data_IF_600015444403
#
_entry.id   IF_600015444403
#
_cell.length_a   1.000
_cell.length_b   1.000
_cell.length_c   1.000
_cell.angle_alpha   90.00
_cell.angle_beta   90.00
_cell.angle_gamma   90.00
#
_symmetry.space_group_name_H-M   'P 1'
#
loop_
_entity.id
_entity.type
_entity.pdbx_description
1 polymer ?
#
# COMPACT_ATOMS: atom_id res chain seq x y z
N UNK A 1 16.66 -11.66 1.80
CA UNK A 1 16.57 -9.84 1.78
C UNK A 1 17.98 -10.03 1.72
N UNK A 2 18.24 -8.67 1.19
CA UNK A 2 19.76 -8.31 1.81
C UNK A 2 19.81 -7.61 3.20
N UNK A 3 21.04 -7.88 3.50
CA UNK A 3 21.69 -7.67 5.03
C UNK A 3 21.13 -6.65 5.41
N UNK A 4 21.62 -5.13 4.30
CA UNK A 4 21.24 -4.11 4.57
C UNK A 4 19.85 -4.01 4.36
N UNK A 5 18.79 -4.31 3.86
CA UNK A 5 17.24 -4.52 3.93
C UNK A 5 16.95 -4.80 4.98
N UNK A 6 17.47 -6.28 5.41
CA UNK A 6 16.83 -6.61 7.22
C UNK A 6 17.13 -5.96 8.02
N UNK A 7 18.59 -5.11 8.04
CA UNK A 7 18.72 -4.39 9.38
C UNK A 7 17.98 -2.78 9.37
N UNK A 8 17.81 -2.50 8.04
CA UNK A 8 16.64 -1.54 8.20
C UNK A 8 15.37 -1.89 8.92
N UNK A 9 14.56 -2.92 8.20
CA UNK A 9 13.65 -3.54 8.48
C UNK A 9 13.67 -3.97 10.15
N UNK A 10 14.53 -4.17 10.61
CA UNK A 10 14.61 -4.60 12.13
C UNK A 10 14.45 -3.44 13.05
N UNK A 11 15.04 -2.10 12.13
CA UNK A 11 14.86 -0.81 12.94
C UNK A 11 13.51 -0.04 12.86
N UNK A 12 13.13 -0.54 11.58
CA UNK A 12 11.59 -0.05 11.01
C UNK A 12 10.34 -0.94 12.24
N UNK A 13 10.34 -2.14 12.45
CA UNK A 13 9.61 -2.95 13.33
C UNK A 13 9.82 -2.56 14.82
N UNK A 14 11.30 -2.07 15.33
CA UNK A 14 11.43 -1.38 16.32
C UNK A 14 10.99 0.39 16.73
N UNK A 15 10.44 0.73 15.70
CA UNK A 15 9.91 2.04 15.68
C UNK A 15 8.94 2.30 16.95
N UNK A 16 9.54 3.47 17.47
CA UNK A 16 8.48 3.78 18.63
C UNK A 16 7.76 5.10 18.17
N UNK A 17 8.27 6.53 16.86
CA UNK A 17 8.04 7.63 16.62
C UNK A 17 6.73 8.06 17.29
N UNK A 18 5.55 6.96 16.71
CA UNK A 18 4.02 7.55 16.90
C UNK A 18 3.43 7.36 18.90
N UNK A 19 4.54 6.91 19.60
CA UNK A 19 4.76 7.29 20.73
C UNK A 19 5.60 8.18 21.45
N UNK A 20 6.60 7.82 21.59
CA UNK A 20 7.60 8.70 21.82
C UNK A 20 8.10 10.15 21.59
N UNK A 21 7.86 10.55 20.22
CA UNK A 21 8.08 11.81 19.32
C UNK A 21 7.00 11.77 18.08
N UNK A 22 5.58 11.98 18.71
CA UNK A 22 4.90 12.14 17.34
C UNK A 22 4.38 13.16 17.05
N UNK A 23 3.92 13.56 15.65
CA UNK A 23 3.15 14.90 15.67
C UNK A 23 1.62 14.39 15.53
N UNK A 24 1.82 15.41 16.78
CA UNK A 24 0.17 15.35 17.58
C UNK A 24 0.01 14.48 18.98
N UNK A 25 -0.95 14.00 18.90
CA UNK A 25 -1.57 12.66 19.97
C UNK A 25 -0.86 11.78 19.92
N UNK A 26 -0.08 11.06 20.51
CA UNK A 26 0.38 9.94 20.95
C UNK A 26 -0.81 8.57 20.82
N UNK A 27 -0.01 7.62 20.00
CA UNK A 27 -0.89 6.59 20.12
C UNK A 27 -1.20 5.88 21.56
N UNK A 28 -2.42 5.44 21.46
CA UNK A 28 -3.08 5.00 22.80
C UNK A 28 -2.83 3.39 22.95
N UNK A 29 -2.20 2.56 22.15
CA UNK A 29 -1.67 1.80 22.40
C UNK A 29 -0.09 1.79 21.44
N UNK A 30 0.28 0.00 21.81
CA UNK A 30 1.72 0.07 21.56
C UNK A 30 1.97 0.06 20.25
N UNK A 31 3.29 0.97 19.66
CA UNK A 31 3.55 0.65 18.38
C UNK A 31 3.59 -0.96 17.67
N UNK A 32 3.04 -1.30 16.63
CA UNK A 32 3.10 -2.52 15.90
C UNK A 32 3.59 -2.04 14.67
N UNK A 33 4.63 -2.16 14.13
CA UNK A 33 5.06 -1.52 12.48
C UNK A 33 4.78 -2.84 12.03
N UNK A 34 3.81 -2.72 10.96
CA UNK A 34 3.99 -3.60 9.95
C UNK A 34 3.70 -3.42 8.35
N UNK A 35 4.72 -4.38 7.67
CA UNK A 35 5.67 -4.49 6.59
C UNK A 35 6.08 -5.30 6.33
N UNK A 36 6.09 -5.87 4.96
CA UNK A 36 7.19 -6.64 4.26
C UNK A 36 7.72 -6.12 3.18
N UNK A 37 9.33 -5.65 3.45
CA UNK A 37 10.14 -4.99 2.11
C UNK A 37 10.62 -6.22 1.26
N UNK A 38 11.01 -6.03 0.60
CA UNK A 38 11.71 -7.44 0.29
C UNK A 38 12.82 -6.64 -1.30
N UNK A 39 13.46 -7.76 -1.23
CA UNK A 39 14.88 -7.23 -2.61
C UNK A 39 14.78 -7.53 -3.17
N UNK A 40 14.00 -8.92 -4.04
CA UNK A 40 13.57 -9.88 -5.24
C UNK A 40 11.96 -8.87 -5.73
N UNK A 41 11.34 -9.57 -4.64
CA UNK A 41 9.98 -8.40 -5.58
C UNK A 41 9.91 -7.45 -6.84
N UNK A 42 9.22 -7.34 -7.76
CA UNK A 42 9.41 -6.60 -8.30
C UNK A 42 7.75 -5.40 -8.83
N UNK A 43 7.23 -6.32 -7.38
CA UNK A 43 5.79 -5.01 -7.68
C UNK A 43 5.56 -4.56 -5.89
N UNK A 44 5.13 -3.38 -5.60
CA UNK A 44 4.96 -3.02 -4.37
C UNK A 44 3.59 -2.63 -4.19
N UNK A 45 3.03 -2.94 -3.22
CA UNK A 45 1.77 -2.27 -2.69
C UNK A 45 1.99 -1.65 -1.40
N UNK A 46 1.44 -0.49 -2.45
CA UNK A 46 1.77 0.77 -1.15
C UNK A 46 0.40 1.20 -0.94
N UNK A 47 -0.31 0.95 0.26
CA UNK A 47 -1.58 0.97 0.96
C UNK A 47 -1.47 2.26 2.26
N UNK A 48 -2.40 2.38 2.44
CA UNK A 48 -2.81 3.33 4.08
C UNK A 48 -1.80 3.30 4.96
N UNK A 49 -2.53 2.26 6.03
CA UNK A 49 -1.60 2.17 7.18
C UNK A 49 -2.83 0.62 7.90
N UNK A 50 -1.82 -0.44 9.09
CA UNK A 50 -2.52 -1.66 8.93
C UNK A 50 -4.34 -1.09 9.33
N UNK A 51 -5.26 -1.98 9.36
CA UNK A 51 -6.08 -1.72 10.33
C UNK A 51 -6.56 -2.96 11.69
N UNK A 52 -7.39 -2.52 12.37
CA UNK A 52 -7.61 -3.11 13.63
C UNK A 52 -7.02 -4.76 13.93
N UNK A 53 -7.56 -5.78 12.48
CA UNK A 53 -7.21 -6.82 12.76
C UNK A 53 -5.59 -7.43 11.69
N UNK A 54 -4.90 -6.49 11.25
CA UNK A 54 -3.98 -6.17 10.83
C UNK A 54 -2.68 -6.23 12.20
N UNK A 55 -3.43 -4.90 13.11
CA UNK A 55 -2.72 -4.88 14.14
C UNK A 55 -2.60 -5.57 15.54
N UNK A 56 -3.52 -6.45 15.39
CA UNK A 56 -3.49 -8.02 16.23
C UNK A 56 -3.02 -9.07 15.31
N UNK A 57 -3.14 -9.30 14.38
CA UNK A 57 -1.93 -10.22 13.02
C UNK A 57 -0.58 -9.94 13.15
N UNK A 58 -0.78 -8.79 13.04
CA UNK A 58 0.70 -8.32 12.41
C UNK A 58 1.16 -8.98 10.93
N UNK A 59 0.27 -9.28 10.68
CA UNK A 59 0.27 -9.62 9.11
C UNK A 59 -0.44 -8.49 7.98
N UNK A 60 -0.23 -7.80 7.14
CA UNK A 60 -0.46 -6.98 6.25
C UNK A 60 -1.77 -7.61 5.91
N UNK A 61 -3.06 -7.25 5.39
CA UNK A 61 -4.23 -7.92 4.68
C UNK A 61 -4.62 -8.92 5.10
N UNK A 62 -4.31 -9.06 6.33
CA UNK A 62 -5.32 -10.67 7.03
C UNK A 62 -7.25 -9.93 7.16
N UNK A 63 -7.22 -8.79 6.44
CA UNK A 63 -9.10 -8.81 6.60
C UNK A 63 -9.40 -9.03 4.99
N UNK A 64 -11.02 -8.08 5.60
CA UNK A 64 -11.42 -8.47 3.96
C UNK A 64 -11.05 -7.64 2.74
N UNK A 65 -10.41 -6.34 3.37
CA UNK A 65 -10.31 -5.47 2.11
C UNK A 65 -9.06 -6.75 1.47
N UNK A 66 -8.16 -7.16 2.63
CA UNK A 66 -7.16 -8.08 1.73
C UNK A 66 -7.49 -9.15 1.15
N UNK A 67 -8.75 -9.80 1.41
CA UNK A 67 -9.49 -11.02 0.49
C UNK A 67 -10.07 -10.18 -1.05
N UNK A 68 -10.19 -8.90 -0.84
CA UNK A 68 -10.56 -8.54 -2.35
C UNK A 68 -9.82 -8.02 -2.74
N UNK A 69 -8.44 -7.11 -2.37
CA UNK A 69 -7.41 -6.95 -3.02
C UNK A 69 -6.59 -8.27 -3.68
N UNK A 70 -6.68 -9.77 -2.87
CA UNK A 70 -6.26 -10.77 -4.16
C UNK A 70 -7.05 -11.08 -4.93
N UNK A 71 -8.48 -10.74 -4.91
CA UNK A 71 -9.30 -11.33 -6.05
C UNK A 71 -9.15 -10.19 -6.93
N UNK A 72 -8.91 -8.96 -7.11
CA UNK A 72 -8.22 -7.84 -7.70
C UNK A 72 -7.28 -8.29 -8.50
N UNK A 73 -6.30 -8.34 -7.81
CA UNK A 73 -4.87 -9.24 -8.48
C UNK A 73 -4.40 -10.47 -8.76
N UNK A 74 -6.05 -11.09 -8.70
CA UNK A 74 -6.15 -12.09 -9.35
C UNK A 74 -4.99 -13.23 -8.81
N UNK A 75 -4.71 -13.20 -7.36
CA UNK A 75 -3.40 -13.92 -7.50
C UNK A 75 -4.09 -14.96 -5.78
N UNK A 76 -3.36 -16.36 -5.84
CA UNK A 76 -3.99 -17.10 -4.23
C UNK A 76 -3.26 -16.53 -3.47
N UNK A 77 -3.74 -16.55 -2.03
CA UNK A 77 -3.10 -16.31 -0.73
C UNK A 77 -1.10 -16.50 -0.65
N UNK A 78 -1.25 -17.83 -1.28
CA UNK A 78 0.30 -18.11 -0.85
C UNK A 78 1.78 -17.00 -1.89
N UNK A 79 0.93 -16.56 -3.22
CA UNK A 79 1.28 -15.80 -4.11
C UNK A 79 1.42 -14.57 -3.53
N UNK A 80 0.51 -14.20 -2.95
CA UNK A 80 0.20 -12.49 -2.17
C UNK A 80 1.45 -12.63 -1.08
N UNK A 81 1.42 -13.28 -0.33
CA UNK A 81 2.67 -13.51 0.86
C UNK A 81 3.86 -13.87 0.43
N UNK A 82 4.27 -14.56 -0.75
CA UNK A 82 5.14 -14.63 -1.26
C UNK A 82 6.42 -13.24 -1.38
N UNK A 83 7.22 -13.26 -0.84
CA UNK A 83 8.26 -12.06 -0.62
C UNK A 83 8.51 -11.78 -1.95
N UNK A 84 9.03 -12.80 -2.17
CA UNK A 84 9.61 -12.49 -3.83
C UNK A 84 9.09 -11.93 -4.65
N UNK A 85 7.65 -11.99 -5.07
CA UNK A 85 6.97 -11.91 -5.79
C UNK A 85 5.88 -10.38 -5.24
N UNK A 86 5.58 -10.20 -4.16
CA UNK A 86 5.24 -8.72 -3.48
C UNK A 86 6.03 -8.33 -2.45
N UNK A 87 6.35 -6.82 -2.58
CA UNK A 87 6.64 -5.90 -1.47
C UNK A 87 5.30 -5.37 -1.04
N UNK A 88 4.95 -5.46 0.41
CA UNK A 88 3.71 -4.83 1.08
C UNK A 88 4.52 -3.94 2.37
N UNK A 89 4.37 -2.77 1.38
CA UNK A 89 5.25 -1.21 2.45
C UNK A 89 4.04 -0.04 2.27
N UNK A 90 2.82 -0.11 3.39
CA UNK A 90 1.80 1.11 3.20
C UNK A 90 2.78 2.38 3.59
N UNK A 91 1.76 3.72 4.38
CA UNK A 91 2.33 4.67 3.48
C UNK A 91 2.74 5.26 5.65
N UNK A 92 1.57 4.95 6.75
CA UNK A 92 1.89 4.57 7.87
C UNK A 92 1.85 2.88 8.11
N UNK A 93 3.26 2.13 9.01
CA UNK A 93 3.24 0.87 9.26
C UNK A 93 2.42 0.66 10.76
N UNK A 94 2.22 1.23 11.91
CA UNK A 94 0.95 0.94 12.79
C UNK A 94 -0.01 1.77 12.68
N UNK A 95 -1.35 0.89 12.98
CA UNK A 95 -2.39 1.01 13.31
C UNK A 95 -2.67 2.57 14.04
N UNK A 96 -3.27 3.57 13.27
CA UNK A 96 -3.51 4.81 14.13
C UNK A 96 -5.16 5.45 14.47
N UNK A 97 -5.63 4.28 14.99
CA UNK A 97 -6.89 4.00 15.54
C UNK A 97 -8.08 3.80 14.79
N UNK A 98 -9.49 4.39 15.04
CA UNK A 98 -10.07 4.77 14.22
C UNK A 98 -11.22 5.81 14.91
N UNK A 99 -11.99 6.63 13.29
CA UNK A 99 -13.27 7.60 13.66
C UNK A 99 -14.03 6.97 14.72
N UNK A 100 -15.13 7.74 14.99
CA UNK A 100 -16.43 7.39 15.65
C UNK A 100 -17.28 6.76 15.12
N UNK A 101 -17.32 6.39 13.52
CA UNK A 101 -17.64 5.55 12.67
C UNK A 101 -17.24 4.23 12.45
N UNK A 102 -16.47 3.89 13.17
CA UNK A 102 -15.70 2.69 13.05
C UNK A 102 -14.44 2.42 11.51
N UNK A 103 -14.36 3.98 11.16
CA UNK A 103 -13.37 3.99 10.10
C UNK A 103 -11.61 4.27 10.54
N UNK A 104 -10.93 3.46 10.33
CA UNK A 104 -9.06 3.64 10.39
C UNK A 104 -9.07 5.01 10.13
N UNK A 105 -8.37 5.13 11.05
CA UNK A 105 -7.56 6.65 10.57
C UNK A 105 -6.77 7.00 9.41
N UNK A 106 -6.23 8.39 9.24
CA UNK A 106 -4.75 8.56 8.42
C UNK A 106 -3.71 7.64 8.92
N UNK A 107 -3.25 7.52 7.91
CA UNK A 107 -1.57 6.96 8.03
C UNK A 107 -0.70 8.22 8.95
N UNK A 108 0.07 8.11 10.19
CA UNK A 108 0.59 8.98 11.12
C UNK A 108 1.73 9.23 10.25
N UNK A 109 1.58 10.96 10.23
CA UNK A 109 2.46 11.65 9.49
C UNK A 109 4.13 12.03 9.71
N UNK A 110 4.49 11.27 10.50
CA UNK A 110 5.57 11.49 10.78
C UNK A 110 6.27 10.00 10.21
N UNK A 111 5.22 9.02 9.79
CA UNK A 111 6.01 7.70 9.56
C UNK A 111 6.43 7.58 8.06
N UNK A 112 5.94 7.66 7.07
CA UNK A 112 6.48 8.15 5.67
C UNK A 112 7.54 8.95 5.35
N UNK A 113 7.81 10.07 6.12
CA UNK A 113 9.11 10.93 6.16
C UNK A 113 10.82 9.65 6.42
N UNK A 114 10.28 9.38 8.21
CA UNK A 114 11.12 8.38 8.77
C UNK A 114 11.42 7.53 7.78
N UNK A 115 11.02 6.91 7.08
CA UNK A 115 11.27 5.55 6.37
C UNK A 115 11.02 5.59 5.12
N UNK A 116 10.35 5.99 4.13
CA UNK A 116 9.56 5.44 2.85
C UNK A 116 10.68 5.59 1.79
N UNK A 117 11.28 6.90 2.13
CA UNK A 117 12.97 6.27 1.31
C UNK A 117 14.15 5.95 1.37
N UNK A 118 13.98 5.35 2.41
CA UNK A 118 15.25 4.96 2.85
C UNK A 118 14.93 3.20 2.30
N UNK A 119 13.90 2.91 2.31
CA UNK A 119 13.06 1.46 2.31
C UNK A 119 13.32 1.53 0.54
N UNK A 120 12.36 2.83 -0.09
CA UNK A 120 12.48 2.39 -1.11
C UNK A 120 14.19 2.74 -2.15
N UNK A 121 14.59 3.22 -1.56
CA UNK A 121 16.41 3.07 -2.06
C UNK A 121 16.93 1.71 -2.04
N UNK A 122 16.14 1.06 -1.11
CA UNK A 122 16.94 -0.36 -0.44
C UNK A 122 15.79 -1.25 -1.29
N UNK A 123 15.62 -0.90 -2.47
CA UNK A 123 14.34 -1.76 -3.54
C UNK A 123 14.33 -1.31 -4.51
N UNK A 124 15.19 -1.46 -5.42
CA UNK A 124 15.73 -0.59 -6.51
C UNK A 124 14.98 -1.47 -7.73
N UNK A 125 14.72 -2.94 -7.23
CA UNK A 125 14.16 -3.87 -8.24
C UNK A 125 12.46 -3.60 -8.73
N UNK A 126 12.49 -2.81 -7.46
CA UNK A 126 10.86 -2.67 -7.85
C UNK A 126 10.31 -1.53 -9.46
N UNK A 127 9.73 -2.29 -10.14
CA UNK A 127 9.38 -1.79 -11.62
C UNK A 127 7.43 -1.09 -12.06
N UNK A 128 6.97 -1.95 -10.86
CA UNK A 128 5.62 -1.59 -10.44
C UNK A 128 4.90 -1.25 -8.85
N UNK A 129 4.61 -0.09 -9.18
CA UNK A 129 4.34 0.69 -7.37
C UNK A 129 2.32 0.93 -7.56
N UNK A 130 1.78 -0.24 -6.94
CA UNK A 130 0.55 0.23 -6.91
C UNK A 130 0.17 0.38 -5.82
N UNK A 131 -0.49 2.25 -6.10
CA UNK A 131 -0.76 3.13 -5.25
C UNK A 131 -2.56 2.83 -4.84
N UNK A 132 -2.65 2.06 -3.02
CA UNK A 132 -3.86 1.84 -3.04
C UNK A 132 -4.57 2.96 -1.94
N UNK A 133 -5.21 3.62 -3.00
CA UNK A 133 -6.00 4.81 -1.77
C UNK A 133 -4.73 6.51 -2.48
N UNK A 134 -5.65 7.21 -1.38
CA UNK A 134 -5.23 8.74 -1.75
C UNK A 134 -4.35 9.10 -0.86
N UNK A 135 -3.93 8.00 0.08
CA UNK A 135 -2.39 8.64 0.73
C UNK A 135 -1.40 8.34 0.19
N UNK A 136 -1.41 6.98 -0.81
CA UNK A 136 -0.22 6.15 -1.37
C UNK A 136 -0.32 7.15 -2.41
N UNK A 137 -1.21 7.52 -3.13
CA UNK A 137 -1.32 8.29 -4.33
C UNK A 137 -0.49 9.53 -4.58
N UNK A 138 -0.98 10.09 -3.69
CA UNK A 138 -0.42 11.78 -2.74
C UNK A 138 1.17 11.40 -3.03
N UNK A 139 1.48 10.18 -2.52
CA UNK A 139 3.03 10.20 -1.88
C UNK A 139 4.24 9.83 -3.95
N UNK A 140 3.37 9.04 -4.06
CA UNK A 140 4.41 8.14 -5.12
C UNK A 140 3.78 8.68 -6.83
N UNK A 141 2.77 9.62 -6.92
CA UNK A 141 2.15 10.28 -7.79
C UNK A 141 3.02 11.39 -8.47
N UNK A 142 3.01 12.42 -6.73
CA UNK A 142 3.21 13.71 -6.97
C UNK A 142 2.00 14.68 -7.89
N UNK A 143 3.11 15.11 -8.79
CA UNK A 143 1.56 16.14 -9.75
C UNK A 143 1.27 15.24 -10.89
N UNK A 144 0.92 14.05 -10.88
CA UNK A 144 1.06 12.85 -11.72
C UNK A 144 -1.07 12.71 -11.44
N UNK A 145 -1.28 13.19 -9.67
CA UNK A 145 -2.19 13.00 -9.01
C UNK A 145 -3.20 14.08 -9.72
N UNK A 146 -4.63 13.60 -9.86
CA UNK A 146 -5.91 14.32 -9.98
C UNK A 146 -6.48 15.15 -8.72
N UNK A 147 -7.44 15.68 -8.84
CA UNK A 147 -7.71 16.46 -7.87
C UNK A 147 -8.47 15.48 -7.07
N UNK A 148 -9.17 14.51 -7.18
CA UNK A 148 -9.63 13.42 -6.61
C UNK A 148 -9.27 11.77 -6.64
N UNK A 149 -9.69 11.38 -6.26
CA UNK A 149 -9.26 9.70 -5.89
C UNK A 149 -9.83 9.19 -7.23
N UNK A 150 -11.02 9.57 -7.51
CA UNK A 150 -12.20 8.82 -8.64
C UNK A 150 -11.01 9.24 -9.94
N UNK A 151 -11.32 10.41 -10.18
CA UNK A 151 -10.26 11.05 -11.44
C UNK A 151 -8.84 10.52 -11.46
N UNK A 152 -8.21 10.34 -10.43
CA UNK A 152 -7.11 9.68 -10.70
C UNK A 152 -6.71 8.14 -10.68
N UNK A 153 -7.27 7.63 -10.18
CA UNK A 153 -7.93 6.11 -11.39
C UNK A 153 -8.70 6.21 -12.04
N UNK A 154 -9.43 6.92 -12.87
CA UNK A 154 -9.66 7.12 -13.96
C UNK A 154 -9.13 7.24 -15.14
N UNK A 155 -8.18 8.09 -14.64
CA UNK A 155 -6.66 8.39 -15.75
C UNK A 155 -5.82 7.46 -15.64
N UNK A 156 -6.23 6.08 -15.49
CA UNK A 156 -4.75 4.70 -15.16
C UNK A 156 -4.05 4.89 -16.12
N UNK A 157 -5.03 5.01 -17.36
CA UNK A 157 -3.94 4.97 -18.69
C UNK A 157 -2.88 5.90 -19.05
N UNK A 158 -3.33 7.17 -18.97
CA UNK A 158 -2.34 8.02 -19.01
C UNK A 158 -1.20 8.00 -17.90
N UNK A 159 -1.72 7.96 -16.88
CA UNK A 159 -0.39 7.64 -15.54
C UNK A 159 0.38 6.75 -15.83
N UNK A 160 -0.02 5.44 -16.93
CA UNK A 160 0.73 4.32 -16.98
C UNK A 160 1.29 4.37 -18.60
N UNK A 161 0.79 4.90 -19.18
CA UNK A 161 1.69 5.37 -20.62
C UNK A 161 2.66 6.62 -20.20
N UNK A 162 2.32 7.23 -19.29
CA UNK A 162 3.58 8.63 -18.72
C UNK A 162 5.33 8.13 -18.80
N UNK A 163 6.12 8.18 -19.46
CA UNK A 163 7.26 7.78 -18.99
C UNK A 163 8.33 7.84 -17.45
N UNK A 164 7.96 7.00 -16.82
CA UNK A 164 7.87 7.57 -15.55
C UNK A 164 8.76 5.89 -15.01
N UNK A 165 9.69 5.56 -14.05
CA UNK A 165 10.09 4.03 -14.04
C UNK A 165 10.23 4.74 -11.85
N UNK A 166 9.92 3.18 -10.87
CA UNK A 166 8.75 2.81 -11.66
C UNK A 166 7.48 3.32 -11.61
N UNK A 167 6.66 2.21 -12.96
CA UNK A 167 5.58 2.54 -13.06
C UNK A 167 4.08 2.30 -11.80
N UNK A 168 3.50 3.38 -12.02
CA UNK A 168 2.65 3.38 -11.01
C UNK A 168 1.38 2.96 -11.57
N UNK A 169 0.08 2.56 -11.25
CA UNK A 169 -0.78 2.12 -11.10
C UNK A 169 -1.95 2.53 -9.84
N UNK A 170 -2.81 3.34 -10.49
CA UNK A 170 -3.68 4.26 -8.68
C UNK A 170 -5.18 2.68 -8.90
N UNK A 171 -5.13 2.72 -7.25
CA UNK A 171 -6.11 1.76 -7.27
C UNK A 171 -6.91 2.43 -6.30
N UNK A 172 -8.12 2.27 -6.00
CA UNK A 172 -8.94 3.17 -5.04
C UNK A 172 -8.56 1.77 -3.54
N UNK A 173 -9.35 2.49 -2.78
CA UNK A 173 -8.84 1.09 -1.27
C UNK A 173 -10.02 0.24 -1.48
N UNK A 174 -9.16 -1.08 -1.10
CA UNK A 174 -10.36 -2.31 -1.43
C UNK A 174 -11.44 -2.54 -0.09
N UNK A 175 -11.68 -1.72 0.99
CA UNK A 175 -12.53 -1.40 1.68
C UNK A 175 -14.35 -1.73 1.08
N UNK A 176 -14.52 -2.08 2.24
CA UNK A 176 -16.22 -2.16 1.51
C UNK A 176 -17.33 -1.01 1.74
N UNK A 177 -16.52 0.38 2.47
CA UNK A 177 -17.03 1.37 1.91
C UNK A 177 -17.10 2.28 0.55
N UNK A 178 -15.69 0.95 -0.47
CA UNK A 178 -15.95 1.65 -1.76
C UNK A 178 -16.56 0.60 -2.66
N UNK A 179 -17.81 -0.05 -1.84
CA UNK A 179 -18.89 -0.96 -2.88
C UNK A 179 -19.83 0.29 -3.65
N UNK A 180 -20.44 1.39 -2.98
CA UNK A 180 -20.83 2.01 -3.69
C UNK A 180 -20.66 2.86 -5.19
N UNK A 181 -18.47 3.03 -4.80
CA UNK A 181 -18.16 3.59 -5.49
C UNK A 181 -17.71 2.85 -7.06
N UNK A 182 -17.19 1.43 -6.52
CA UNK A 182 -17.48 0.03 -7.64
C UNK A 182 -18.86 0.43 -8.25
N UNK A 183 -20.00 -0.02 -7.53
CA UNK A 183 -20.76 0.06 -8.89
C UNK A 183 -21.50 1.18 -9.63
N UNK A 184 -20.82 2.68 -9.23
CA UNK A 184 -20.88 3.62 -10.03
C UNK A 184 -19.84 3.58 -11.06
N UNK A 185 -18.60 3.05 -11.18
CA UNK A 185 -17.96 2.94 -11.78
C UNK A 185 -17.33 1.47 -12.35
N UNK A 186 -18.34 0.88 -13.43
CA UNK A 186 -17.84 -0.22 -13.50
C UNK A 186 -16.45 -0.97 -14.69
N UNK A 187 -16.00 0.35 -15.20
CA UNK A 187 -14.69 0.45 -15.97
C UNK A 187 -13.67 -0.07 -15.03
N UNK A 188 -13.57 0.13 -13.57
CA UNK A 188 -12.76 -0.52 -13.19
C UNK A 188 -12.22 -1.88 -12.90
N UNK A 189 -13.78 -2.59 -12.77
CA UNK A 189 -13.46 -4.25 -12.86
C UNK A 189 -13.10 -4.34 -14.63
N UNK A 190 -13.85 -3.82 -15.67
CA UNK A 190 -14.17 -3.89 -16.68
C UNK A 190 -12.99 -4.02 -17.70
N UNK A 191 -12.15 -2.51 -17.24
CA UNK A 191 -11.18 -2.23 -17.54
C UNK A 191 -9.66 -2.48 -17.28
N UNK A 192 -9.60 -1.72 -15.70
CA UNK A 192 -8.51 -2.06 -14.91
C UNK A 192 -8.22 -3.13 -14.25
N UNK A 193 -8.57 -3.79 -14.13
CA UNK A 193 -8.41 -5.08 -13.56
C UNK A 193 -7.87 -5.84 -14.37
N UNK A 194 -8.60 -6.12 -15.51
CA UNK A 194 -7.93 -7.29 -16.41
C UNK A 194 -6.36 -7.15 -16.75
N UNK A 195 -6.43 -5.71 -16.92
CA UNK A 195 -5.01 -4.88 -17.49
C UNK A 195 -4.20 -5.19 -15.72
N UNK A 196 -4.41 -4.74 -15.13
CA UNK A 196 -3.89 -4.93 -13.71
C UNK A 196 -3.19 -6.70 -13.73
N UNK A 197 -4.36 -7.13 -13.90
CA UNK A 197 -3.94 -8.99 -13.76
C UNK A 197 -3.14 -9.35 -14.40
N UNK A 198 -2.93 -8.92 -15.54
CA UNK A 198 -1.57 -8.94 -16.90
C UNK A 198 -0.23 -8.96 -16.36
N UNK A 199 -0.53 -7.30 -16.24
CA UNK A 199 0.60 -6.65 -15.16
C UNK A 199 1.16 -7.40 -14.05
N UNK A 200 0.43 -8.21 -13.47
CA UNK A 200 0.90 -8.79 -12.13
C UNK A 200 1.44 -10.27 -12.90
N UNK A 201 0.81 -10.96 -13.60
CA UNK A 201 1.30 -12.41 -13.85
C UNK A 201 2.64 -11.91 -15.06
N UNK A 202 2.90 -10.92 -15.92
CA UNK A 202 4.05 -10.79 -16.54
C UNK A 202 5.34 -10.90 -15.06
N UNK A 203 5.03 -10.32 -13.99
CA UNK A 203 6.13 -10.32 -13.34
C UNK A 203 5.98 -10.75 -11.71
N UNK A 204 5.40 -12.00 -11.92
CA UNK A 204 5.31 -12.69 -10.52
C UNK A 204 5.07 -14.66 -11.42
N UNK A 205 5.37 -14.58 -12.57
CA UNK A 205 5.77 -15.72 -13.78
C UNK A 205 6.27 -15.13 -14.70
#
# INVERSE_FOLDING_TARGET
MSEVLERLTARVRACRICVDQPVGRPLPHEPRPVLRPSSSARILLASQAPGTKVHVSGMPFTDASGDRLRSWLGVSNEEFYDTEKFAIVPMGFCFPGQDAKGGDLPPRRECAPAWRAQLMALMPQIDLVLTIGGYAQAWHMGTTRAASLTDTVRNWRAVWDAPASPKVLPLPHPSWRNTGWLKKNPWFEMDLLPFLRSEIRYRIG
#
